data_IF_508895497136
#
_entry.id   IF_508895497136
#
_cell.length_a   1.000
_cell.length_b   1.000
_cell.length_c   1.000
_cell.angle_alpha   90.00
_cell.angle_beta   90.00
_cell.angle_gamma   90.00
#
_symmetry.space_group_name_H-M   'P 1'
#
loop_
_entity.id
_entity.type
_entity.pdbx_description
1 polymer ?
#
# COMPACT_ATOMS: atom_id res chain seq x y z
N UNK A 1 -12.38 -22.79 -35.90
CA UNK A 1 -12.88 -23.36 -37.34
C UNK A 1 -14.70 -23.09 -37.08
N UNK A 2 -14.77 -22.19 -35.95
CA UNK A 2 -16.63 -22.14 -36.06
C UNK A 2 -16.95 -20.24 -36.32
N UNK A 3 -15.72 -19.89 -36.36
CA UNK A 3 -15.77 -18.49 -36.24
C UNK A 3 -15.42 -18.11 -38.14
N UNK A 4 -15.53 -18.81 -38.84
CA UNK A 4 -14.94 -18.14 -40.24
C UNK A 4 -16.55 -18.36 -40.72
N UNK A 5 -17.02 -19.23 -40.58
CA UNK A 5 -18.23 -19.33 -41.34
C UNK A 5 -20.05 -18.63 -41.17
N UNK A 6 -19.81 -17.39 -39.77
CA UNK A 6 -20.26 -16.56 -39.74
C UNK A 6 -20.28 -15.13 -40.30
N UNK A 7 -18.95 -15.14 -40.95
CA UNK A 7 -18.41 -14.03 -41.44
C UNK A 7 -19.17 -13.88 -42.53
N UNK A 8 -19.33 -15.08 -43.80
CA UNK A 8 -19.52 -14.98 -44.75
C UNK A 8 -20.60 -15.10 -45.50
N UNK A 9 -21.90 -15.23 -44.02
CA UNK A 9 -23.28 -15.19 -44.82
C UNK A 9 -23.80 -13.78 -44.39
N UNK A 10 -23.00 -12.71 -43.47
CA UNK A 10 -23.23 -10.90 -43.62
C UNK A 10 -23.21 -10.44 -44.92
N UNK A 11 -22.16 -10.89 -45.86
CA UNK A 11 -21.87 -9.99 -46.61
C UNK A 11 -22.96 -10.26 -48.26
N UNK A 12 -23.85 -11.41 -47.75
CA UNK A 12 -25.19 -10.89 -48.22
C UNK A 12 -26.63 -9.85 -48.71
N UNK A 13 -26.47 -9.52 -47.87
CA UNK A 13 -27.27 -8.04 -47.10
C UNK A 13 -27.03 -7.05 -47.43
N UNK A 14 -26.65 -6.57 -48.73
CA UNK A 14 -26.63 -5.59 -49.28
C UNK A 14 -27.93 -4.28 -49.19
N UNK A 15 -27.31 -3.50 -47.85
CA UNK A 15 -28.05 -2.33 -47.34
C UNK A 15 -27.14 -1.09 -47.06
N UNK A 16 -27.55 0.05 -46.96
CA UNK A 16 -26.92 1.06 -46.53
C UNK A 16 -27.07 1.19 -44.70
N UNK A 17 -27.09 0.30 -44.01
CA UNK A 17 -27.55 -0.09 -42.29
C UNK A 17 -26.07 -0.04 -41.59
N UNK A 18 -24.93 -0.15 -42.11
CA UNK A 18 -23.83 -0.03 -41.49
C UNK A 18 -23.14 0.73 -40.77
N UNK A 19 -23.72 2.34 -40.63
CA UNK A 19 -22.76 3.37 -40.12
C UNK A 19 -23.85 3.25 -38.83
N UNK A 20 -24.98 2.39 -38.54
CA UNK A 20 -25.17 2.14 -37.19
C UNK A 20 -25.11 1.12 -36.64
N UNK A 21 -24.47 -0.18 -36.86
CA UNK A 21 -24.02 -0.80 -36.09
C UNK A 21 -22.54 -0.44 -36.05
N UNK A 22 -21.63 0.11 -36.80
CA UNK A 22 -20.39 0.79 -36.66
C UNK A 22 -20.10 1.78 -35.15
N UNK A 23 -21.27 2.92 -35.02
CA UNK A 23 -21.38 3.21 -34.11
C UNK A 23 -21.97 3.09 -32.59
N UNK A 24 -22.70 1.81 -32.38
CA UNK A 24 -23.35 0.89 -31.12
C UNK A 24 -21.96 0.24 -30.92
N UNK A 25 -21.03 -0.18 -32.05
CA UNK A 25 -19.59 -1.24 -31.83
C UNK A 25 -18.33 -0.12 -31.42
N UNK A 26 -18.45 1.26 -31.62
CA UNK A 26 -17.54 1.98 -31.03
C UNK A 26 -17.81 2.05 -29.43
N UNK A 27 -19.12 2.61 -29.00
CA UNK A 27 -20.00 2.88 -28.09
C UNK A 27 -19.52 1.88 -26.90
N UNK A 28 -19.64 0.26 -27.67
CA UNK A 28 -19.51 -0.35 -26.38
C UNK A 28 -18.02 -0.69 -26.30
N UNK A 29 -17.07 -0.69 -27.34
CA UNK A 29 -15.91 -0.63 -26.82
C UNK A 29 -14.95 0.46 -25.75
N UNK A 30 -15.44 1.91 -26.42
CA UNK A 30 -14.97 2.64 -25.42
C UNK A 30 -15.73 2.71 -23.96
N UNK A 31 -17.10 1.98 -23.28
CA UNK A 31 -17.47 1.80 -22.44
C UNK A 31 -16.54 0.31 -21.66
N UNK A 32 -16.13 -0.60 -22.64
CA UNK A 32 -15.57 -1.96 -21.71
C UNK A 32 -14.01 -1.52 -21.76
N UNK A 33 -13.94 -0.61 -22.13
CA UNK A 33 -12.17 0.23 -21.66
C UNK A 33 -12.22 1.06 -20.09
N UNK A 34 -13.49 1.48 -19.91
CA UNK A 34 -14.26 2.70 -19.28
C UNK A 34 -14.48 1.17 -17.82
N UNK A 35 -15.43 0.62 -18.73
CA UNK A 35 -15.86 0.15 -17.20
C UNK A 35 -15.08 -1.59 -17.56
N UNK A 36 -13.54 -1.38 -17.03
CA UNK A 36 -13.44 -2.08 -16.22
C UNK A 36 -13.69 -1.98 -14.96
N UNK A 37 -14.55 -2.78 -14.45
CA UNK A 37 -14.36 -3.14 -12.98
C UNK A 37 -13.71 -2.67 -12.25
N UNK A 38 -13.77 -1.83 -11.56
CA UNK A 38 -13.08 -1.26 -10.40
C UNK A 38 -12.85 -2.55 -9.81
N UNK A 39 -11.90 -3.49 -9.40
CA UNK A 39 -11.56 -4.15 -8.41
C UNK A 39 -11.33 -2.92 -7.37
N UNK A 40 -12.38 -3.08 -6.44
CA UNK A 40 -12.77 -2.44 -5.27
C UNK A 40 -11.51 -2.48 -4.26
N UNK A 41 -10.64 -1.78 -4.05
CA UNK A 41 -10.19 -2.17 -2.70
C UNK A 41 -10.47 -2.61 -1.99
N UNK A 42 -9.98 -3.72 -1.62
CA UNK A 42 -10.69 -4.06 -0.37
C UNK A 42 -11.70 -5.36 -0.55
N UNK A 43 -12.00 -5.47 -1.75
CA UNK A 43 -12.88 -7.05 -1.92
C UNK A 43 -12.20 -8.51 -2.51
N UNK A 44 -11.71 -9.12 -1.47
CA UNK A 44 -10.74 -10.44 -1.38
C UNK A 44 -11.63 -11.44 -1.82
N UNK A 45 -11.78 -11.23 -3.39
CA UNK A 45 -12.59 -12.66 -3.99
C UNK A 45 -11.62 -14.05 -3.39
N UNK A 46 -11.76 -14.92 -2.03
CA UNK A 46 -11.58 -16.22 -1.70
C UNK A 46 -12.10 -17.24 -2.63
N UNK A 47 -11.35 -17.98 -3.19
CA UNK A 47 -11.75 -18.84 -4.28
C UNK A 47 -12.52 -19.84 -3.33
N UNK A 48 -13.55 -20.57 -3.97
CA UNK A 48 -14.30 -21.59 -3.12
C UNK A 48 -13.37 -22.89 -3.00
N UNK A 49 -13.44 -22.92 -1.51
CA UNK A 49 -12.58 -24.38 -1.12
C UNK A 49 -12.92 -25.11 -1.56
N UNK A 50 -14.58 -26.06 -1.86
CA UNK A 50 -14.57 -26.99 -2.76
C UNK A 50 -14.48 -27.19 -4.08
N UNK A 51 -13.99 -26.00 -4.45
CA UNK A 51 -14.08 -26.35 -6.01
C UNK A 51 -12.24 -26.10 -6.38
N UNK A 52 -11.16 -25.28 -5.45
CA UNK A 52 -10.26 -25.40 -5.64
C UNK A 52 -9.43 -25.60 -4.41
N UNK A 53 -9.18 -26.53 -3.97
CA UNK A 53 -9.00 -26.90 -2.58
C UNK A 53 -6.96 -26.54 -2.37
N UNK A 54 -6.64 -26.61 -4.05
CA UNK A 54 -4.67 -26.49 -3.62
C UNK A 54 -4.99 -24.71 -3.70
N UNK A 55 -5.38 -23.63 -3.61
CA UNK A 55 -5.66 -22.59 -3.05
C UNK A 55 -5.90 -22.10 -1.86
N UNK A 56 -6.17 -23.33 -1.06
CA UNK A 56 -6.58 -23.08 0.50
C UNK A 56 -5.53 -23.44 1.41
N UNK A 57 -4.75 -22.96 2.48
CA UNK A 57 -4.22 -23.76 3.41
C UNK A 57 -4.88 -23.52 4.65
N UNK A 58 -5.21 -24.93 5.28
CA UNK A 58 -5.75 -24.63 6.43
C UNK A 58 -4.76 -25.42 7.87
N UNK A 59 -4.70 -23.94 8.17
CA UNK A 59 -4.01 -24.28 9.83
C UNK A 59 -4.97 -24.23 11.01
N UNK A 60 -4.62 -25.77 11.68
CA UNK A 60 -5.48 -26.09 12.77
C UNK A 60 -4.91 -25.67 14.06
N UNK A 61 -4.41 -25.73 14.12
CA UNK A 61 -3.56 -25.27 15.38
C UNK A 61 -3.61 -23.99 15.70
N UNK A 62 -3.67 -23.88 16.99
CA UNK A 62 -3.51 -22.79 17.89
C UNK A 62 -1.99 -21.77 17.50
N UNK A 63 -0.96 -22.50 17.55
CA UNK A 63 0.55 -21.73 17.34
C UNK A 63 -0.14 -21.16 15.73
N UNK A 64 0.32 -21.78 14.91
CA UNK A 64 0.06 -21.81 13.58
C UNK A 64 -0.44 -20.85 13.20
N UNK A 65 -1.93 -20.80 13.57
CA UNK A 65 -2.91 -19.43 13.82
C UNK A 65 -2.36 -18.15 14.23
N UNK A 66 -1.82 -18.14 15.69
CA UNK A 66 -0.88 -17.09 15.64
C UNK A 66 0.18 -16.43 14.91
N UNK A 67 0.90 -17.47 14.68
CA UNK A 67 1.49 -16.55 13.65
C UNK A 67 1.54 -16.31 12.24
N UNK A 68 0.18 -16.71 12.21
CA UNK A 68 -0.32 -16.19 10.41
C UNK A 68 -1.07 -14.67 11.28
N UNK A 69 -1.40 -14.72 12.21
CA UNK A 69 -1.98 -13.30 12.51
C UNK A 69 -1.41 -12.65 13.04
N UNK A 70 0.00 -12.33 13.23
CA UNK A 70 1.09 -12.02 13.11
C UNK A 70 1.34 -11.28 12.05
N UNK A 71 1.69 -12.11 10.82
CA UNK A 71 2.19 -11.63 9.68
C UNK A 71 1.19 -11.14 8.91
N UNK A 72 -0.18 -11.20 9.19
CA UNK A 72 -1.23 -10.37 8.56
C UNK A 72 -1.17 -8.58 9.39
N UNK A 73 -0.90 -8.98 10.36
CA UNK A 73 -0.57 -7.37 10.93
C UNK A 73 0.67 -6.61 10.18
N UNK A 74 1.68 -7.61 9.63
CA UNK A 74 3.01 -7.25 9.33
C UNK A 74 2.81 -6.49 7.82
N UNK A 75 1.30 -6.93 6.98
CA UNK A 75 1.37 -7.61 6.02
C UNK A 75 0.43 -5.95 5.62
N UNK A 76 -0.55 -5.84 6.98
CA UNK A 76 -1.31 -4.57 6.93
C UNK A 76 -0.30 -3.14 6.85
N UNK A 77 0.60 -3.54 7.35
CA UNK A 77 1.49 -2.08 7.82
C UNK A 77 2.29 -2.10 6.59
N UNK A 78 2.60 -2.45 5.42
CA UNK A 78 3.09 -2.58 4.66
C UNK A 78 2.00 -1.92 3.43
N UNK A 79 0.99 -2.51 3.53
CA UNK A 79 -0.22 -1.84 2.80
C UNK A 79 -0.36 -0.38 3.12
N UNK A 80 -0.18 -0.01 4.57
CA UNK A 80 -0.48 1.39 4.95
C UNK A 80 0.17 2.50 4.09
N UNK A 81 1.43 1.62 3.39
CA UNK A 81 2.66 2.61 2.95
C UNK A 81 2.30 2.96 1.23
N UNK A 82 1.36 1.92 0.74
CA UNK A 82 1.15 1.89 -0.89
C UNK A 82 0.79 3.33 -1.29
N UNK A 83 0.27 3.78 -0.81
CA UNK A 83 -0.87 5.27 -1.25
C UNK A 83 0.22 5.84 -1.04
N UNK A 84 1.87 6.24 -0.33
CA UNK A 84 2.57 7.52 -0.53
C UNK A 84 3.71 6.55 -1.55
N UNK A 85 3.83 5.28 -1.67
CA UNK A 85 4.95 4.79 -2.83
C UNK A 85 4.32 4.85 -3.84
N UNK A 86 2.97 4.89 -4.69
CA UNK A 86 1.87 4.63 -5.67
C UNK A 86 2.88 5.67 -6.70
N UNK A 87 3.51 6.15 -6.88
CA UNK A 87 4.57 7.27 -7.42
C UNK A 87 5.90 6.61 -7.81
N UNK A 88 6.46 5.80 -7.04
CA UNK A 88 7.48 5.18 -6.95
C UNK A 88 7.80 3.75 -7.14
N UNK A 89 6.95 2.84 -6.68
CA UNK A 89 6.33 1.87 -7.20
C UNK A 89 5.40 1.27 -7.73
N UNK A 90 5.30 0.66 -8.61
CA UNK A 90 4.31 -0.64 -9.39
C UNK A 90 3.34 -1.28 -7.99
N UNK A 91 2.47 -0.53 -7.39
CA UNK A 91 1.56 -1.17 -6.31
C UNK A 91 1.24 -2.30 -6.62
N UNK A 92 0.61 -2.77 -7.50
CA UNK A 92 -0.50 -3.80 -7.75
C UNK A 92 0.38 -4.86 -8.01
N UNK A 93 2.07 -5.07 -8.00
CA UNK A 93 2.97 -6.00 -8.50
C UNK A 93 3.43 -6.05 -7.12
N UNK A 94 3.85 -4.82 -6.73
CA UNK A 94 3.95 -5.48 -4.75
C UNK A 94 2.82 -5.70 -4.27
N UNK A 95 1.43 -5.22 -4.15
CA UNK A 95 0.55 -6.07 -3.26
C UNK A 95 0.36 -8.08 -4.17
N UNK A 96 0.57 -8.16 -5.69
CA UNK A 96 0.70 -9.74 -5.77
C UNK A 96 2.36 -10.04 -4.78
N UNK A 97 3.32 -9.79 -4.91
CA UNK A 97 4.34 -10.20 -4.27
C UNK A 97 4.18 -10.64 -3.32
N UNK A 98 3.76 -9.50 -2.40
CA UNK A 98 3.26 -9.59 -0.84
C UNK A 98 2.26 -10.64 -0.37
N UNK A 99 0.78 -10.76 -1.15
CA UNK A 99 0.05 -11.83 -1.21
C UNK A 99 0.68 -13.28 -1.55
N UNK A 100 1.19 -13.52 -2.69
CA UNK A 100 2.37 -14.71 -2.95
C UNK A 100 3.00 -15.05 -1.26
N UNK A 101 4.01 -13.88 -1.11
CA UNK A 101 4.91 -14.29 0.28
C UNK A 101 4.24 -15.26 1.20
N UNK A 102 2.92 -14.03 1.93
CA UNK A 102 2.17 -14.79 2.64
C UNK A 102 1.12 -15.78 2.76
N UNK A 103 0.45 -15.71 1.09
CA UNK A 103 0.66 -17.61 0.73
C UNK A 103 1.40 -18.73 0.78
N UNK A 104 2.43 -18.72 0.81
CA UNK A 104 4.20 -19.61 0.87
C UNK A 104 4.13 -19.52 2.27
N UNK A 105 3.92 -18.58 3.10
CA UNK A 105 4.34 -18.94 4.82
C UNK A 105 2.83 -19.29 4.96
N UNK A 106 2.01 -18.91 4.68
CA UNK A 106 0.78 -20.17 5.36
C UNK A 106 1.38 -21.51 4.89
N UNK A 107 1.66 -22.05 3.87
CA UNK A 107 2.01 -23.41 3.16
C UNK A 107 3.11 -24.09 3.88
N UNK A 108 4.51 -22.90 4.44
CA UNK A 108 5.33 -23.40 5.42
C UNK A 108 4.66 -23.84 6.80
N UNK A 109 3.84 -22.63 7.56
CA UNK A 109 3.38 -23.10 8.89
C UNK A 109 2.49 -24.77 8.86
N UNK A 110 1.38 -24.48 7.42
CA UNK A 110 0.58 -26.13 7.45
C UNK A 110 1.96 -27.19 7.62
N UNK A 111 2.92 -26.96 7.03
CA UNK A 111 4.21 -28.35 6.60
C UNK A 111 4.51 -28.19 8.36
N UNK A 112 4.98 -26.88 8.64
CA UNK A 112 5.60 -26.91 10.22
C UNK A 112 4.34 -28.14 11.17
N UNK A 113 2.96 -27.72 10.93
CA UNK A 113 1.86 -28.55 11.72
C UNK A 113 2.04 -29.87 11.78
N UNK A 114 1.88 -30.56 10.43
CA UNK A 114 2.26 -31.58 9.59
C UNK A 114 3.66 -32.68 10.55
N UNK A 115 4.43 -31.68 10.53
CA UNK A 115 5.72 -32.18 10.86
C UNK A 115 5.93 -32.94 12.23
N UNK A 116 4.89 -31.28 13.48
CA UNK A 116 5.28 -31.42 14.16
C UNK A 116 4.28 -32.89 14.67
N UNK A 117 2.71 -33.26 14.02
CA UNK A 117 1.92 -34.24 14.13
C UNK A 117 2.45 -35.44 14.05
N UNK A 118 3.84 -35.84 12.79
CA UNK A 118 3.72 -36.46 12.71
C UNK A 118 5.19 -37.11 13.69
N UNK A 119 5.76 -36.05 14.25
CA UNK A 119 6.76 -35.87 15.01
C UNK A 119 6.13 -36.97 16.38
N UNK A 120 5.15 -36.19 17.11
CA UNK A 120 4.61 -36.48 17.93
C UNK A 120 3.88 -37.50 18.17
N UNK A 121 3.13 -38.20 16.91
CA UNK A 121 2.45 -39.22 16.89
C UNK A 121 3.90 -40.73 16.76
N UNK A 122 4.58 -40.23 16.01
CA UNK A 122 5.77 -41.55 16.25
C UNK A 122 6.65 -41.56 17.23
N UNK A 123 6.30 -40.32 18.08
CA UNK A 123 7.12 -40.72 19.82
C UNK A 123 6.30 -41.25 20.87
N UNK A 124 4.46 -41.09 19.90
CA UNK A 124 3.88 -41.82 20.92
C UNK A 124 3.97 -43.63 21.10
N UNK A 125 4.58 -44.04 19.81
CA UNK A 125 4.76 -45.38 19.35
C UNK A 125 5.38 -46.02 20.60
N UNK A 126 4.64 -47.22 21.43
CA UNK A 126 5.41 -47.83 22.35
C UNK A 126 6.40 -48.93 21.63
N UNK A 127 7.48 -48.76 22.45
CA UNK A 127 8.81 -49.47 21.78
C UNK A 127 8.55 -51.10 22.69
N UNK A 128 7.64 -51.46 22.96
CA UNK A 128 7.37 -52.99 23.40
C UNK A 128 8.39 -53.21 24.41
N UNK A 129 9.19 -52.44 25.20
CA UNK A 129 9.88 -52.74 26.03
C UNK A 129 11.34 -53.44 25.07
N UNK A 130 11.40 -52.92 24.03
CA UNK A 130 12.42 -53.40 22.91
C UNK A 130 13.75 -53.00 23.12
N UNK A 131 14.84 -53.52 23.31
CA UNK A 131 16.36 -52.56 23.53
C UNK A 131 16.56 -52.08 22.34
N UNK A 132 17.06 -50.83 22.61
CA UNK A 132 17.99 -49.76 21.50
C UNK A 132 18.30 -50.10 20.52
N UNK A 133 19.19 -51.60 20.31
CA UNK A 133 19.78 -51.93 19.41
C UNK A 133 18.69 -52.83 18.82
N UNK A 134 17.89 -53.10 18.95
CA UNK A 134 16.41 -53.49 17.79
C UNK A 134 16.26 -52.43 16.64
N UNK A 135 16.89 -53.41 15.48
CA UNK A 135 16.74 -52.37 14.09
C UNK A 135 15.23 -51.30 14.02
N UNK A 136 14.08 -52.05 14.30
CA UNK A 136 12.93 -51.31 14.41
C UNK A 136 12.91 -49.92 15.26
N UNK A 137 13.35 -50.37 16.24
CA UNK A 137 13.55 -48.95 17.55
C UNK A 137 14.60 -48.14 16.61
N UNK A 138 15.81 -48.80 16.11
CA UNK A 138 16.72 -47.65 15.37
C UNK A 138 16.52 -47.27 14.34
N UNK A 139 15.58 -47.68 13.19
CA UNK A 139 14.93 -47.15 12.40
C UNK A 139 14.10 -46.43 12.73
N UNK A 140 12.66 -46.25 13.88
CA UNK A 140 12.18 -45.27 14.08
C UNK A 140 13.04 -44.08 15.08
N UNK A 141 13.75 -44.35 15.34
CA UNK A 141 14.74 -42.69 15.74
C UNK A 141 15.67 -42.28 14.86
N UNK A 142 15.85 -42.91 13.77
CA UNK A 142 16.35 -42.29 12.81
C UNK A 142 15.20 -41.39 11.88
N UNK A 143 13.81 -41.87 12.01
CA UNK A 143 12.83 -41.48 11.58
C UNK A 143 12.29 -40.12 11.85
N UNK A 144 12.31 -40.38 13.08
CA UNK A 144 12.32 -38.56 14.64
C UNK A 144 13.27 -37.54 14.15
N UNK A 145 14.94 -38.26 13.96
CA UNK A 145 15.84 -37.20 13.50
C UNK A 145 15.74 -36.73 12.00
N UNK A 146 15.15 -37.38 11.01
CA UNK A 146 14.88 -36.98 9.98
C UNK A 146 13.75 -35.41 9.98
N UNK A 147 12.83 -35.83 10.72
CA UNK A 147 11.70 -35.50 11.03
C UNK A 147 12.13 -34.16 11.85
N UNK A 148 13.03 -33.96 12.59
CA UNK A 148 13.28 -33.04 13.47
C UNK A 148 14.13 -31.95 12.80
N UNK A 149 15.19 -32.34 12.17
CA UNK A 149 15.67 -31.98 10.38
C UNK A 149 15.01 -31.01 9.71
N UNK A 150 13.68 -32.03 8.97
CA UNK A 150 12.75 -30.95 8.31
C UNK A 150 12.27 -29.73 9.33
N UNK A 151 11.75 -30.25 10.36
CA UNK A 151 11.03 -29.17 11.04
C UNK A 151 11.72 -27.86 11.42
N UNK A 152 13.37 -28.22 11.79
CA UNK A 152 14.06 -26.62 12.55
C UNK A 152 14.04 -26.67 10.86
N UNK A 153 14.34 -26.78 9.84
CA UNK A 153 14.88 -26.48 8.11
C UNK A 153 13.59 -25.43 8.28
N UNK A 154 12.23 -25.72 7.90
CA UNK A 154 11.44 -25.41 7.98
C UNK A 154 11.04 -23.92 8.87
N UNK A 155 11.40 -24.00 9.88
CA UNK A 155 11.39 -22.84 10.90
C UNK A 155 12.13 -22.04 10.60
N UNK A 156 13.48 -22.25 10.50
CA UNK A 156 14.20 -21.60 10.14
C UNK A 156 13.60 -20.69 8.96
N UNK A 157 13.32 -21.09 7.74
CA UNK A 157 12.67 -20.42 7.34
C UNK A 157 11.63 -19.53 7.26
N UNK A 158 10.87 -19.84 7.86
CA UNK A 158 9.33 -19.32 8.45
C UNK A 158 10.05 -17.79 9.40
N UNK A 159 10.92 -18.03 10.18
CA UNK A 159 11.42 -16.65 10.67
C UNK A 159 12.67 -16.17 9.63
N UNK A 160 13.28 -16.79 8.37
CA UNK A 160 13.53 -15.79 7.70
C UNK A 160 12.49 -15.07 6.81
N UNK A 161 11.83 -15.49 6.32
CA UNK A 161 10.53 -14.61 5.43
C UNK A 161 10.00 -13.88 6.31
N UNK A 162 9.49 -14.09 7.98
CA UNK A 162 8.50 -13.13 8.76
C UNK A 162 9.35 -11.93 8.91
N UNK A 163 10.41 -12.19 9.12
CA UNK A 163 12.29 -11.08 9.05
C UNK A 163 12.09 -10.06 7.99
N UNK A 164 11.88 -10.83 6.68
CA UNK A 164 11.84 -9.46 5.22
C UNK A 164 10.79 -9.00 5.21
N UNK A 165 9.50 -9.66 5.68
CA UNK A 165 8.61 -9.13 5.60
C UNK A 165 8.71 -7.78 6.78
N UNK A 166 9.15 -8.11 7.59
CA UNK A 166 8.99 -7.08 8.77
C UNK A 166 10.39 -6.12 8.54
N UNK A 167 10.84 -6.02 7.89
CA UNK A 167 11.97 -5.35 7.24
C UNK A 167 11.48 -4.63 6.38
N UNK A 168 10.80 -5.40 5.58
CA UNK A 168 10.07 -4.39 4.01
C UNK A 168 8.86 -3.16 4.77
N UNK A 169 8.18 -3.89 5.87
CA UNK A 169 7.49 -2.43 7.00
C UNK A 169 7.84 -1.50 7.43
N UNK A 170 9.35 -1.96 7.88
CA UNK A 170 9.94 -1.01 8.74
C UNK A 170 10.49 0.33 7.03
N UNK A 171 11.00 -0.74 6.32
CA UNK A 171 11.39 0.49 4.95
C UNK A 171 10.44 1.39 4.61
N UNK A 172 9.37 0.70 4.52
CA UNK A 172 7.82 1.40 4.30
C UNK A 172 7.67 2.61 5.03
N UNK A 173 7.52 2.61 6.78
CA UNK A 173 7.71 3.34 6.95
C UNK A 173 8.45 4.20 7.53
N UNK A 174 9.51 4.39 7.76
CA UNK A 174 10.58 4.73 7.73
C UNK A 174 10.68 6.04 6.77
N UNK A 175 10.40 5.74 5.45
CA UNK A 175 10.09 6.58 3.52
C UNK A 175 9.20 7.57 4.01
N UNK A 176 7.95 7.04 4.49
CA UNK A 176 6.72 7.94 4.54
C UNK A 176 6.83 8.67 5.88
N UNK A 177 7.64 8.41 6.19
CA UNK A 177 7.62 9.42 7.83
C UNK A 177 9.02 10.40 7.53
N UNK A 178 10.16 10.04 6.74
CA UNK A 178 11.13 11.09 6.04
C UNK A 178 10.24 11.96 5.03
N UNK A 179 9.28 11.22 4.00
CA UNK A 179 8.61 11.80 2.90
C UNK A 179 7.79 13.18 3.75
N UNK A 180 7.09 12.98 5.47
CA UNK A 180 6.22 13.65 5.70
C UNK A 180 7.19 15.04 6.48
N UNK A 181 8.13 14.51 7.00
CA UNK A 181 9.13 15.26 7.59
C UNK A 181 9.77 16.07 6.38
N UNK A 182 9.80 16.32 5.42
CA UNK A 182 10.42 16.57 4.01
C UNK A 182 9.01 18.38 3.72
N UNK A 183 7.78 17.53 3.60
CA UNK A 183 7.11 18.28 3.32
C UNK A 183 6.94 19.35 3.72
N UNK A 184 7.27 19.01 5.62
CA UNK A 184 6.36 19.75 6.62
C UNK A 184 8.16 21.01 6.57
N UNK A 185 9.22 20.72 6.13
CA UNK A 185 9.89 21.24 6.29
C UNK A 185 9.86 22.35 5.57
N UNK A 186 9.61 21.88 3.96
CA UNK A 186 9.14 22.70 2.85
C UNK A 186 8.34 23.63 3.19
N UNK A 187 7.02 23.18 3.61
CA UNK A 187 5.73 23.97 3.95
C UNK A 187 6.52 25.57 5.30
N UNK A 188 7.33 24.81 6.20
CA UNK A 188 7.64 26.15 7.03
C UNK A 188 8.70 26.95 6.44
N UNK A 189 9.83 26.17 5.87
CA UNK A 189 10.36 27.51 4.94
C UNK A 189 9.32 28.42 3.83
N UNK A 190 8.77 28.03 3.27
CA UNK A 190 7.51 29.02 2.45
C UNK A 190 6.44 29.64 3.44
N UNK A 191 6.54 29.31 4.54
CA UNK A 191 5.75 30.28 5.86
C UNK A 191 6.38 31.68 5.78
N UNK A 192 8.45 30.82 6.09
CA UNK A 192 8.92 32.59 6.72
C UNK A 192 9.68 32.61 5.58
N UNK A 193 9.55 32.18 3.83
CA UNK A 193 9.78 33.29 2.96
C UNK A 193 8.61 34.66 2.79
N UNK A 194 7.44 33.87 3.02
CA UNK A 194 6.32 34.74 2.89
C UNK A 194 6.40 35.60 4.06
N UNK A 195 6.67 35.39 5.39
CA UNK A 195 6.76 36.43 6.16
C UNK A 195 7.67 37.36 5.93
N UNK A 196 9.00 36.92 5.90
CA UNK A 196 9.99 37.76 5.37
C UNK A 196 9.74 38.77 3.90
N UNK A 197 8.88 38.47 3.24
CA UNK A 197 8.99 38.90 1.88
C UNK A 197 7.49 40.05 2.51
N UNK A 198 6.57 40.12 3.33
CA UNK A 198 5.78 41.02 3.69
C UNK A 198 6.33 41.60 4.83
N UNK A 199 7.13 41.57 5.64
CA UNK A 199 7.90 42.33 6.79
C UNK A 199 8.89 43.26 5.60
N UNK A 200 9.34 42.95 4.22
CA UNK A 200 10.46 43.63 3.82
C UNK A 200 8.77 44.89 2.53
N UNK A 201 8.06 44.01 2.84
CA UNK A 201 6.74 45.32 1.54
C UNK A 201 6.25 45.73 2.57
N UNK A 202 6.09 45.82 3.95
CA UNK A 202 5.59 46.74 5.06
C UNK A 202 6.77 47.93 5.59
N UNK A 203 8.10 47.70 5.70
CA UNK A 203 8.92 48.25 5.25
C UNK A 203 9.26 49.45 4.53
N UNK A 204 8.29 48.91 3.31
CA UNK A 204 8.85 49.63 1.85
C UNK A 204 7.31 50.77 2.05
N UNK A 205 6.59 50.38 2.82
CA UNK A 205 5.40 51.31 2.52
C UNK A 205 5.96 52.57 3.52
N UNK A 206 5.66 53.33 3.31
CA UNK A 206 6.35 54.51 3.91
C UNK A 206 5.36 54.26 5.44
N UNK A 207 6.65 54.50 6.59
CA UNK A 207 5.87 54.46 7.73
C UNK A 207 4.71 55.14 8.26
N UNK A 208 3.70 54.99 8.69
CA UNK A 208 2.51 55.39 9.01
C UNK A 208 2.70 56.63 10.01
N UNK A 209 4.15 56.70 10.41
CA UNK A 209 4.40 57.96 11.34
C UNK A 209 5.04 59.21 10.45
N UNK A 210 5.31 58.62 8.93
CA UNK A 210 5.79 59.67 7.81
C UNK A 210 4.75 60.01 7.22
N UNK A 211 3.86 58.96 7.19
CA UNK A 211 2.56 59.76 6.29
C UNK A 211 1.75 60.89 7.02
N UNK A 212 1.60 60.56 8.59
CA UNK A 212 1.03 61.28 9.47
C UNK A 212 1.30 62.52 9.75
N UNK A 213 3.27 62.34 9.63
CA UNK A 213 4.06 63.56 9.75
C UNK A 213 3.91 65.01 8.83
N UNK A 214 3.75 63.78 7.16
CA UNK A 214 3.13 64.74 6.35
C UNK A 214 1.69 65.22 6.03
N UNK A 215 0.69 64.37 6.61
CA UNK A 215 -0.30 65.22 7.33
C UNK A 215 -0.88 66.41 7.83
N UNK A 216 0.03 66.38 9.16
CA UNK A 216 0.14 67.45 9.93
C UNK A 216 1.04 68.36 9.60
N UNK A 217 1.91 68.26 8.69
CA UNK A 217 2.78 69.47 8.32
C UNK A 217 1.77 70.08 7.08
N UNK A 218 0.91 69.31 6.31
CA UNK A 218 0.30 69.73 5.45
C UNK A 218 -1.39 70.39 6.08
N UNK A 219 -1.49 69.75 7.39
CA UNK A 219 -2.65 70.77 7.56
C UNK A 219 -1.76 71.69 8.87
N UNK A 220 -0.81 72.29 9.76
CA UNK A 220 -0.14 73.31 9.70
C UNK A 220 -0.02 74.27 8.56
N UNK A 221 0.15 73.79 7.55
CA UNK A 221 0.53 75.09 6.26
C UNK A 221 -0.79 75.35 5.98
N UNK A 222 -1.97 74.87 6.10
CA UNK A 222 -3.19 75.11 5.69
C UNK A 222 -3.70 76.36 6.51
N UNK A 223 -3.20 75.77 7.93
CA UNK A 223 -3.69 76.85 9.19
C UNK A 223 -2.82 78.01 9.00
N UNK A 224 -1.74 78.03 8.71
CA UNK A 224 -0.83 79.15 8.66
C UNK A 224 -1.23 80.13 7.30
N UNK A 225 -1.81 79.38 6.52
CA UNK A 225 -2.50 80.11 4.84
C UNK A 225 -3.69 80.68 5.57
N UNK A 226 -4.67 80.25 6.39
CA UNK A 226 -5.67 80.74 6.50
C UNK A 226 -5.72 82.08 7.68
N UNK A 227 -4.42 81.52 8.66
CA UNK A 227 -3.93 83.22 9.52
C UNK A 227 -3.35 84.42 8.50
N UNK A 228 -2.84 84.00 7.56
CA UNK A 228 -1.82 85.11 6.48
C UNK A 228 -2.68 85.41 5.68
N UNK A 229 -3.96 84.88 5.61
CA UNK A 229 -4.89 85.71 4.72
C UNK A 229 -4.65 87.31 5.56
N UNK A 230 -4.27 88.65 4.56
CA UNK A 230 -4.47 89.94 5.24
C UNK A 230 -5.96 90.61 5.98
N UNK A 231 -6.11 90.62 6.96
CA UNK A 231 -7.64 91.57 6.82
C UNK A 231 -7.21 93.02 6.89
N UNK A 232 -7.06 93.10 5.32
CA UNK A 232 -7.31 93.77 4.33
C UNK A 232 -7.94 93.60 2.73
N UNK A 233 -8.91 93.94 2.64
CA UNK A 233 -9.76 95.33 2.13
C UNK A 233 -11.19 94.88 1.65
N UNK A 234 -11.73 96.02 2.84
CA UNK A 234 -13.18 96.67 2.55
C UNK A 234 -13.76 96.81 3.68
#
# INVERSE_FOLDING_TARGET
MLGLLVASMVNCLGGEWWPMFAALGAVLIVVSVFVRPGRQPGTVFAPNFEVQPEEHRLLVASQERKTMSEVVEVVGRISATWSELDVMIDVVSAEHAVARATFDLAGLLERRERLRRTRDDLQTLPNGGLPASNPAVRSLTAQIDRINRAYSQVDAEISRRIAALEKTAEVGEMFVNEEALRRATQHAEQMLAELDQETLTSRLEPEPSTALADEMDAVLRAYRELIDIPNGVG
#
